data_IF_319470385858
#
_entry.id   IF_319470385858
#
_cell.length_a   1.000
_cell.length_b   1.000
_cell.length_c   1.000
_cell.angle_alpha   90.00
_cell.angle_beta   90.00
_cell.angle_gamma   90.00
#
_symmetry.space_group_name_H-M   'P 1'
#
loop_
_entity.id
_entity.type
_entity.pdbx_description
1 polymer ?
#
# COMPACT_ATOMS: atom_id res chain seq x y z
N UNK A 1 -15.69 15.89 -4.19
CA UNK A 1 -14.82 16.44 -4.97
C UNK A 1 -13.75 14.93 -4.87
N UNK A 2 -13.39 14.80 -6.02
CA UNK A 2 -12.34 13.73 -6.12
C UNK A 2 -11.27 13.51 -5.68
N UNK A 3 -10.92 12.82 -5.11
CA UNK A 3 -9.12 12.35 -4.03
C UNK A 3 -8.92 10.67 -4.67
N UNK A 4 -7.45 11.11 -5.39
CA UNK A 4 -7.10 9.79 -5.69
C UNK A 4 -5.74 10.17 -5.06
N UNK A 5 -5.55 8.54 -4.84
CA UNK A 5 -4.83 8.20 -3.52
C UNK A 5 -3.49 6.92 -4.62
N UNK A 6 -2.55 7.63 -4.94
CA UNK A 6 -1.25 6.69 -5.22
C UNK A 6 -1.16 5.95 -4.22
N UNK A 7 -0.93 4.44 -4.58
CA UNK A 7 -0.69 3.55 -3.46
C UNK A 7 0.37 2.36 -4.11
N UNK A 8 0.84 1.75 -3.56
CA UNK A 8 2.15 0.74 -4.24
C UNK A 8 1.83 -0.67 -2.86
N UNK A 9 1.39 -1.64 -3.87
CA UNK A 9 1.77 -3.15 -3.21
C UNK A 9 2.95 -3.29 -3.37
N UNK A 10 3.73 -4.23 -1.89
CA UNK A 10 4.71 -4.38 -1.77
C UNK A 10 4.76 -5.57 -1.16
N UNK A 11 5.72 -6.47 -1.08
CA UNK A 11 6.41 -7.36 -0.16
C UNK A 11 6.36 -7.17 1.57
N UNK A 12 5.93 -7.86 2.30
CA UNK A 12 6.09 -7.66 3.45
C UNK A 12 7.36 -7.63 3.89
N UNK A 13 7.75 -6.44 4.79
CA UNK A 13 9.46 -6.40 5.06
C UNK A 13 9.41 -6.86 6.26
N UNK A 14 8.46 -7.11 7.08
CA UNK A 14 8.45 -7.74 8.32
C UNK A 14 8.70 -8.96 8.27
N UNK A 15 8.38 -9.58 7.21
CA UNK A 15 8.56 -10.87 6.52
C UNK A 15 9.49 -11.51 5.69
N UNK A 16 10.60 -10.57 5.54
CA UNK A 16 11.81 -10.51 5.01
C UNK A 16 12.67 -10.52 5.30
N UNK A 17 13.43 -11.76 5.21
CA UNK A 17 15.06 -12.39 6.10
C UNK A 17 15.69 -12.27 5.32
N UNK A 18 16.89 -12.36 6.00
CA UNK A 18 18.42 -12.54 5.80
C UNK A 18 19.07 -13.96 5.66
N UNK A 19 18.86 -14.44 4.44
CA UNK A 19 19.40 -16.30 4.23
C UNK A 19 20.81 -16.31 4.83
N UNK A 20 21.28 -17.49 4.82
CA UNK A 20 23.01 -17.96 5.54
C UNK A 20 23.86 -17.71 4.26
N UNK A 21 23.39 -17.39 3.07
CA UNK A 21 24.08 -17.19 2.13
C UNK A 21 24.35 -15.39 2.08
N UNK A 22 23.61 -14.68 2.78
CA UNK A 22 23.75 -13.47 2.70
C UNK A 22 22.67 -12.65 2.00
N UNK A 23 21.85 -13.70 1.19
CA UNK A 23 20.48 -12.77 0.40
C UNK A 23 19.19 -12.72 0.93
N UNK A 24 18.53 -12.10 0.40
CA UNK A 24 17.28 -11.97 1.05
C UNK A 24 15.49 -13.13 0.63
N UNK A 25 15.51 -13.48 1.37
CA UNK A 25 14.44 -14.13 1.65
C UNK A 25 13.03 -13.70 1.85
N UNK A 26 12.31 -13.50 0.87
CA UNK A 26 10.82 -13.48 0.70
C UNK A 26 9.86 -14.32 0.92
N UNK A 27 10.24 -15.40 0.98
CA UNK A 27 9.37 -16.63 0.50
C UNK A 27 7.94 -16.55 1.90
N UNK A 28 7.99 -15.95 2.87
CA UNK A 28 7.06 -15.54 3.80
C UNK A 28 6.54 -14.22 3.80
N UNK A 29 7.08 -13.38 2.90
CA UNK A 29 6.72 -11.86 2.56
C UNK A 29 5.49 -11.96 1.82
N UNK A 30 4.49 -11.61 2.04
CA UNK A 30 3.03 -11.62 1.43
C UNK A 30 2.96 -9.99 1.25
N UNK A 31 2.03 -9.99 -0.32
CA UNK A 31 2.08 -8.88 -0.46
C UNK A 31 0.65 -7.34 0.76
N UNK A 32 1.12 -6.31 0.58
CA UNK A 32 0.60 -5.59 1.60
C UNK A 32 0.50 -4.17 0.93
N UNK A 33 -0.27 -3.27 1.30
CA UNK A 33 0.03 -1.98 0.89
C UNK A 33 0.98 -1.61 1.99
N UNK A 34 1.95 -0.65 1.08
CA UNK A 34 3.22 0.41 1.68
C UNK A 34 2.46 1.25 2.70
N UNK A 35 3.54 1.04 4.14
CA UNK A 35 2.61 1.56 5.08
C UNK A 35 2.64 3.05 5.25
N UNK A 36 3.22 3.48 4.21
CA UNK A 36 3.20 5.06 4.14
C UNK A 36 1.74 5.64 3.38
N UNK A 37 1.39 4.96 2.39
CA UNK A 37 0.48 4.69 1.96
C UNK A 37 -1.06 4.54 2.17
N UNK A 38 -1.15 4.04 3.09
CA UNK A 38 -1.81 3.86 4.52
C UNK A 38 -2.01 4.90 5.06
N UNK A 39 -1.20 5.39 5.40
CA UNK A 39 -1.17 7.32 5.87
C UNK A 39 -1.98 8.12 5.00
N UNK A 40 -1.92 7.92 3.71
CA UNK A 40 -2.05 8.88 2.99
C UNK A 40 -3.89 8.03 2.56
N UNK A 41 -3.93 7.06 2.62
CA UNK A 41 -5.47 6.63 2.28
C UNK A 41 -6.52 7.17 3.49
N UNK A 42 -5.69 6.72 4.71
CA UNK A 42 -6.65 7.29 5.71
C UNK A 42 -7.10 9.25 5.77
N UNK A 43 -5.89 9.75 5.63
CA UNK A 43 -5.64 10.97 5.15
C UNK A 43 -6.93 11.44 4.26
N UNK A 44 -6.98 10.90 2.70
CA UNK A 44 -8.23 11.15 2.15
C UNK A 44 -9.59 10.60 2.49
N UNK A 45 -9.68 9.45 2.88
CA UNK A 45 -10.29 9.12 4.00
C UNK A 45 -11.32 10.18 4.52
N UNK A 46 -10.78 10.63 5.22
CA UNK A 46 -11.37 11.57 6.97
C UNK A 46 -11.05 12.95 5.67
N UNK A 47 -10.20 13.50 4.57
CA UNK A 47 -10.43 14.47 3.80
C UNK A 47 -12.12 14.16 3.33
N UNK A 48 -12.44 13.06 2.78
CA UNK A 48 -13.49 12.81 2.16
C UNK A 48 -15.05 12.96 3.38
N UNK A 49 -14.59 12.41 4.31
CA UNK A 49 -15.68 12.42 5.27
C UNK A 49 -16.38 13.83 5.96
N UNK A 50 -15.12 14.70 5.83
CA UNK A 50 -15.62 16.19 6.11
C UNK A 50 -16.03 16.78 4.90
N UNK A 51 -16.22 16.07 3.87
CA UNK A 51 -16.51 16.90 2.60
C UNK A 51 -17.73 16.51 1.75
N UNK A 52 -18.95 16.45 2.31
CA UNK A 52 -20.39 15.61 1.32
C UNK A 52 -19.98 15.59 -0.12
N UNK A 53 -20.74 14.56 -0.49
CA UNK A 53 -20.51 14.68 -1.89
C UNK A 53 -18.96 14.18 -2.90
N UNK A 54 -17.73 13.80 -1.62
CA UNK A 54 -16.50 12.99 -2.08
C UNK A 54 -16.48 11.93 -2.34
N UNK A 55 -15.41 11.55 -3.22
CA UNK A 55 -14.73 10.67 -3.18
C UNK A 55 -13.55 9.72 -3.57
N UNK A 56 -12.93 8.56 -2.80
CA UNK A 56 -11.72 8.46 -2.77
C UNK A 56 -11.92 7.42 -3.37
N UNK A 57 -10.54 7.49 -4.56
CA UNK A 57 -10.18 6.60 -5.38
C UNK A 57 -8.88 5.56 -5.45
N UNK A 58 -8.60 4.60 -4.56
CA UNK A 58 -7.09 4.38 -4.84
C UNK A 58 -6.65 3.74 -6.26
N UNK A 59 -5.17 4.02 -6.62
CA UNK A 59 -4.88 3.59 -7.60
C UNK A 59 -3.50 2.88 -7.49
N UNK A 60 -2.70 1.71 -7.76
CA UNK A 60 -2.14 1.15 -7.72
C UNK A 60 -1.70 1.01 -9.41
N UNK A 61 -0.09 0.73 -9.57
CA UNK A 61 0.76 0.19 -10.83
C UNK A 61 1.10 -1.19 -10.54
N UNK A 62 0.95 -2.07 -10.74
CA UNK A 62 1.75 -3.65 -10.96
C UNK A 62 1.80 -4.69 -11.76
N UNK A 63 2.40 -5.71 -11.37
CA UNK A 63 2.00 -7.02 -12.26
C UNK A 63 0.67 -7.49 -12.15
N UNK A 64 0.30 -8.39 -13.12
CA UNK A 64 -1.45 -8.84 -12.84
C UNK A 64 -1.45 -10.20 -11.92
N UNK A 65 -0.67 -10.03 -10.74
CA UNK A 65 -0.52 -10.66 -9.55
C UNK A 65 -0.63 -9.90 -8.63
N UNK A 66 -0.31 -8.28 -8.88
CA UNK A 66 -0.87 -7.20 -8.17
C UNK A 66 -2.29 -6.66 -7.66
#
# INVERSE_FOLDING_TARGET
MKIVVACKVVADDQDIVVAADGGLDYSKAKNTVSAYDLNAIEAAAQLAAANEGSKVIAMTVGGADI
#
